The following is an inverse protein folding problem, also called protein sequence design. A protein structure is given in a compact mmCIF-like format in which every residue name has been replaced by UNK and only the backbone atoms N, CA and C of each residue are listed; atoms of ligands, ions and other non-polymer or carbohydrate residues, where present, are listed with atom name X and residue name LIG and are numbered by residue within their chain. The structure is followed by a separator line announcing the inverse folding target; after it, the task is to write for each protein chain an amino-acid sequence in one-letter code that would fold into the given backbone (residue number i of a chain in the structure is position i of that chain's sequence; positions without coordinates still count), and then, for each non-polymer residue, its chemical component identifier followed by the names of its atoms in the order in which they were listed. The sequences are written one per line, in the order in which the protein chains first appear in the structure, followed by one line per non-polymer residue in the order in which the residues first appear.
data_IF_429621295103
#
_entry.id   IF_429621295103
#
_cell.length_a   1.000
_cell.length_b   1.000
_cell.length_c   1.000
_cell.angle_alpha   90.00
_cell.angle_beta   90.00
_cell.angle_gamma   90.00
#
_symmetry.space_group_name_H-M   'P 1'
#
loop_
_entity.id
_entity.type
_entity.pdbx_description
1 polymer ?
#
# COMPACT_ATOMS: atom_id res chain seq x y z
N UNK A 1 28.60 15.38 -4.58
CA UNK A 1 28.88 14.07 -4.66
C UNK A 1 27.21 14.15 -4.36
N UNK A 2 26.54 13.74 -5.97
CA UNK A 2 24.83 13.29 -6.24
C UNK A 2 24.83 11.74 -5.94
N UNK A 3 24.01 11.64 -5.39
CA UNK A 3 22.97 10.72 -4.58
C UNK A 3 22.04 10.38 -5.99
N UNK A 4 22.25 9.30 -6.69
CA UNK A 4 21.29 8.48 -7.73
C UNK A 4 19.78 8.39 -6.82
N UNK A 5 18.76 8.77 -7.39
CA UNK A 5 17.52 8.52 -6.60
C UNK A 5 17.26 6.64 -7.07
N UNK A 6 17.37 6.49 -5.29
CA UNK A 6 17.34 4.57 -5.85
C UNK A 6 15.57 4.32 -5.77
N UNK A 7 16.09 3.14 -7.01
CA UNK A 7 14.57 2.62 -7.44
C UNK A 7 13.89 1.97 -6.49
N UNK A 8 12.76 2.37 -5.95
CA UNK A 8 12.22 2.10 -5.27
C UNK A 8 12.03 0.29 -5.44
N UNK A 9 12.07 -0.14 -4.23
CA UNK A 9 12.28 -1.73 -3.69
C UNK A 9 11.20 -2.40 -4.32
N UNK A 10 11.50 -2.93 -5.47
CA UNK A 10 10.27 -3.80 -6.17
C UNK A 10 9.74 -4.73 -5.22
N UNK A 11 8.49 -5.05 -5.06
CA UNK A 11 7.73 -5.86 -4.43
C UNK A 11 8.05 -7.28 -4.45
N UNK A 12 8.14 -8.18 -3.17
CA UNK A 12 8.30 -9.46 -3.16
C UNK A 12 7.57 -10.47 -3.71
N UNK A 13 7.59 -11.34 -4.59
CA UNK A 13 7.30 -12.18 -5.38
C UNK A 13 6.04 -12.44 -4.60
N UNK A 14 6.39 -13.25 -2.90
CA UNK A 14 5.27 -13.46 -1.80
C UNK A 14 4.53 -12.84 -1.87
N UNK A 15 4.96 -11.47 -1.71
CA UNK A 15 3.72 -10.00 -1.28
C UNK A 15 2.93 -9.67 -2.57
N UNK A 16 3.60 -10.00 -3.31
CA UNK A 16 2.11 -9.87 -4.80
C UNK A 16 1.50 -11.45 -5.09
N UNK A 17 2.07 -12.21 -4.89
CA UNK A 17 1.09 -13.53 -4.78
C UNK A 17 0.08 -13.72 -4.12
N UNK A 18 0.26 -12.96 -2.54
CA UNK A 18 -1.05 -12.82 -1.80
C UNK A 18 -1.66 -12.13 -2.27
N UNK A 19 -1.19 -10.86 -2.69
CA UNK A 19 -2.29 -9.56 -3.46
C UNK A 19 -3.27 -10.07 -4.63
N UNK A 20 -2.65 -10.85 -5.75
CA UNK A 20 -3.31 -11.48 -6.71
C UNK A 20 -4.23 -12.42 -6.22
N UNK A 21 -3.88 -13.25 -4.90
CA UNK A 21 -4.87 -13.89 -4.47
C UNK A 21 -6.14 -13.31 -3.56
N UNK A 22 -5.60 -12.34 -3.21
CA UNK A 22 -6.76 -11.61 -2.28
C UNK A 22 -7.60 -10.91 -2.92
N UNK A 23 -6.92 -10.36 -4.62
CA UNK A 23 -8.02 -9.86 -5.64
C UNK A 23 -9.02 -10.57 -6.52
N UNK A 24 -8.25 -11.78 -6.65
CA UNK A 24 -8.79 -12.90 -7.36
C UNK A 24 -10.38 -12.85 -6.24
N UNK A 25 -10.51 -12.95 -5.21
CA UNK A 25 -10.97 -13.50 -3.93
C UNK A 25 -12.64 -12.82 -4.31
N UNK A 26 -12.11 -11.34 -4.62
CA UNK A 26 -13.25 -9.72 -4.91
C UNK A 26 -13.83 -10.08 -6.38
N UNK A 27 -12.71 -10.42 -6.96
CA UNK A 27 -13.31 -10.29 -8.83
C UNK A 27 -13.90 -11.90 -9.13
N UNK A 28 -13.72 -12.42 -8.01
CA UNK A 28 -14.83 -14.19 -7.98
C UNK A 28 -15.69 -13.97 -7.62
N UNK A 29 -15.99 -12.60 -6.99
CA UNK A 29 -17.39 -12.54 -5.92
C UNK A 29 -17.20 -13.72 -4.56
N UNK A 30 -16.12 -13.59 -4.26
CA UNK A 30 -15.67 -14.94 -2.83
C UNK A 30 -16.06 -14.15 -1.92
N UNK A 31 -17.05 -13.63 -1.32
CA UNK A 31 -17.56 -12.65 -0.20
C UNK A 31 -17.56 -13.86 0.92
N UNK A 32 -17.48 -15.19 0.72
CA UNK A 32 -17.64 -15.54 2.16
C UNK A 32 -16.55 -15.92 2.50
N UNK A 33 -15.26 -15.95 1.92
CA UNK A 33 -13.95 -16.19 2.17
C UNK A 33 -13.59 -14.90 2.78
N UNK A 34 -13.73 -13.45 1.96
CA UNK A 34 -13.36 -12.08 2.19
C UNK A 34 -13.90 -11.76 3.87
N UNK A 35 -15.45 -11.97 4.30
CA UNK A 35 -15.70 -12.09 5.44
C UNK A 35 -15.12 -12.98 6.04
N UNK A 36 -15.01 -14.32 6.72
CA UNK A 36 -13.88 -14.80 7.26
C UNK A 36 -12.66 -14.06 7.24
N UNK A 37 -11.66 -13.74 6.41
CA UNK A 37 -11.01 -13.10 6.63
C UNK A 37 -10.62 -11.73 7.70
N UNK A 38 -12.16 -11.13 7.67
CA UNK A 38 -12.36 -10.30 8.94
C UNK A 38 -12.59 -10.42 10.41
N UNK A 39 -12.72 -11.77 9.99
CA UNK A 39 -12.79 -12.75 11.32
C UNK A 39 -11.52 -13.22 12.26
N UNK A 40 -10.57 -12.30 12.86
CA UNK A 40 -9.22 -13.20 13.29
C UNK A 40 -9.18 -14.08 14.39
N UNK A 41 -9.98 -14.06 15.18
CA UNK A 41 -10.48 -15.13 15.98
C UNK A 41 -10.91 -15.85 15.96
N UNK A 42 -11.04 -16.65 14.76
CA UNK A 42 -11.84 -17.67 13.83
C UNK A 42 -10.83 -18.29 12.52
N UNK A 43 -9.69 -18.94 13.45
CA UNK A 43 -9.17 -19.65 11.83
C UNK A 43 -9.69 -20.54 11.06
N UNK A 44 -9.88 -20.34 9.71
CA UNK A 44 -10.65 -20.98 8.66
C UNK A 44 -9.41 -21.15 7.49
N UNK A 45 -10.18 -21.70 6.40
CA UNK A 45 -9.18 -22.29 4.99
C UNK A 45 -8.55 -20.74 4.55
N UNK A 46 -9.03 -19.35 4.51
CA UNK A 46 -8.64 -18.21 3.89
C UNK A 46 -7.46 -17.89 4.35
N UNK A 47 -7.79 -18.19 6.24
CA UNK A 47 -6.40 -17.47 6.66
C UNK A 47 -4.99 -17.84 6.80
N UNK A 48 -5.52 -19.64 6.31
CA UNK A 48 -4.19 -21.09 6.23
C UNK A 48 -3.79 -20.47 5.16
N UNK A 49 -4.80 -20.33 4.02
CA UNK A 49 -4.33 -19.94 2.70
C UNK A 49 -3.30 -18.60 2.46
N UNK A 50 -3.96 -17.18 3.23
CA UNK A 50 -2.83 -15.96 3.58
C UNK A 50 -1.87 -16.49 4.16
N UNK A 51 -1.68 -17.29 4.99
CA UNK A 51 -0.49 -17.96 5.34
C UNK A 51 0.55 -18.77 4.70
N UNK A 52 0.10 -19.55 3.82
CA UNK A 52 1.10 -19.82 2.68
C UNK A 52 1.48 -19.41 1.43
N UNK A 53 1.46 -17.72 1.48
CA UNK A 53 1.96 -17.08 0.74
C UNK A 53 3.47 -16.26 1.58
N UNK A 54 3.37 -16.96 2.62
CA UNK A 54 4.53 -16.08 3.72
C UNK A 54 5.95 -16.73 3.60
N UNK A 55 7.21 -16.08 2.96
CA UNK A 55 7.92 -17.32 2.93
C UNK A 55 8.93 -17.68 4.01
N UNK A 56 8.71 -17.14 5.56
CA UNK A 56 8.85 -17.73 6.82
C UNK A 56 7.68 -17.66 7.53
N UNK A 57 8.01 -17.80 8.54
CA UNK A 57 7.12 -18.40 10.08
C UNK A 57 7.14 -16.86 10.73
N UNK A 58 8.18 -16.17 10.67
CA UNK A 58 8.66 -15.05 11.15
C UNK A 58 7.37 -13.71 10.46
N UNK A 59 7.50 -13.91 9.23
CA UNK A 59 6.21 -12.80 8.67
C UNK A 59 4.60 -13.46 8.56
N UNK A 60 4.66 -14.58 9.43
CA UNK A 60 2.90 -14.84 8.77
C UNK A 60 2.19 -13.99 9.80
N UNK A 61 2.57 -13.63 10.42
CA UNK A 61 1.50 -11.90 11.15
C UNK A 61 1.15 -11.33 10.06
N UNK A 62 2.27 -10.95 9.41
CA UNK A 62 2.14 -9.69 8.42
C UNK A 62 1.29 -10.29 7.31
N UNK A 63 1.54 -11.71 7.30
CA UNK A 63 0.54 -12.14 5.82
C UNK A 63 -0.66 -11.68 6.25
N UNK A 64 -1.07 -12.41 7.28
CA UNK A 64 -2.40 -12.25 8.11
C UNK A 64 -3.35 -11.29 8.35
N UNK A 65 -2.75 -10.20 9.07
CA UNK A 65 -2.77 -8.79 9.22
C UNK A 65 -3.28 -8.19 7.85
N UNK A 66 -1.85 -8.38 6.90
CA UNK A 66 -2.61 -7.86 5.40
C UNK A 66 -3.57 -8.33 4.76
N UNK A 67 -3.98 -9.48 4.92
CA UNK A 67 -5.32 -10.18 4.42
C UNK A 67 -6.58 -9.47 5.07
N UNK A 68 -6.44 -9.11 6.03
CA UNK A 68 -7.59 -8.86 7.20
C UNK A 68 -7.65 -6.97 6.92
N UNK A 69 -6.45 -6.74 6.52
CA UNK A 69 -7.00 -5.37 6.23
C UNK A 69 -7.32 -5.02 4.74
N UNK A 70 -7.20 -5.95 4.11
CA UNK A 70 -7.62 -5.71 2.91
C UNK A 70 -9.31 -6.25 2.44
N UNK A 71 -9.58 -7.67 3.55
CA UNK A 71 -10.79 -7.59 3.40
C UNK A 71 -11.56 -6.77 4.42
N UNK A 72 -11.36 -5.60 5.14
CA UNK A 72 -11.67 -4.90 5.87
C UNK A 72 -12.14 -3.77 4.32
N UNK A 73 -11.19 -3.17 3.45
CA UNK A 73 -11.36 -2.38 2.75
C UNK A 73 -12.02 -2.60 1.49
N UNK A 74 -12.27 -4.34 1.02
CA UNK A 74 -12.99 -4.75 0.11
C UNK A 74 -14.38 -5.22 0.63
N UNK A 75 -15.20 -4.56 1.82
CA UNK A 75 -16.29 -5.01 2.77
C UNK A 75 -17.30 -4.20 1.88
N UNK A 76 -18.07 -5.06 0.99
CA UNK A 76 -19.07 -4.30 -0.04
C UNK A 76 -18.52 -3.90 -1.38
N UNK A 77 -17.48 -4.21 -1.61
CA UNK A 77 -16.95 -3.75 -2.94
C UNK A 77 -17.06 -5.06 -3.73
N UNK A 78 -17.00 -4.68 -4.99
CA UNK A 78 -17.39 -5.31 -6.47
C UNK A 78 -15.98 -5.46 -7.32
N UNK A 79 -15.26 -4.08 -6.75
CA UNK A 79 -13.69 -4.60 -7.93
C UNK A 79 -12.99 -4.59 -6.84
N UNK A 80 -11.74 -5.13 -7.01
CA UNK A 80 -10.20 -5.21 -6.79
C UNK A 80 -9.57 -3.96 -7.11
N UNK A 81 -9.28 -3.28 -6.08
CA UNK A 81 -8.26 -1.96 -5.94
C UNK A 81 -7.02 -2.79 -5.70
N UNK A 82 -6.30 -2.73 -6.02
CA UNK A 82 -4.78 -2.70 -6.06
C UNK A 82 -4.12 -1.99 -5.17
N UNK A 83 -4.00 -0.83 -5.13
CA UNK A 83 -3.67 0.33 -4.57
C UNK A 83 -2.61 0.74 -5.04
N UNK A 84 -1.99 1.82 -4.62
CA UNK A 84 -0.64 2.22 -4.93
C UNK A 84 -0.01 3.63 -3.77
N UNK A 85 1.48 3.41 -4.08
CA UNK A 85 2.15 4.08 -2.84
C UNK A 85 2.27 3.71 -1.76
N UNK A 86 3.35 4.27 -0.79
CA UNK A 86 3.18 3.82 0.83
C UNK A 86 1.53 3.92 1.25
N UNK A 87 1.74 3.48 2.56
CA UNK A 87 0.60 3.99 3.83
C UNK A 87 0.31 5.70 3.95
N UNK A 88 1.80 6.12 3.82
CA UNK A 88 1.66 7.81 4.31
C UNK A 88 1.12 8.66 2.68
N UNK A 89 1.62 7.68 1.51
CA UNK A 89 0.78 8.04 -0.09
C UNK A 89 -0.61 8.35 0.15
N UNK A 90 -1.23 6.96 0.97
CA UNK A 90 -2.87 6.90 0.87
C UNK A 90 -3.41 7.70 1.81
N UNK A 91 -2.74 7.58 2.66
CA UNK A 91 -3.29 8.88 4.15
C UNK A 91 -3.24 10.50 3.54
N UNK A 92 -2.52 10.66 2.45
CA UNK A 92 -2.90 11.93 2.05
C UNK A 92 -4.45 12.43 1.36
N UNK A 93 -4.71 11.08 0.96
CA UNK A 93 -6.06 11.11 0.67
C UNK A 93 -7.39 11.47 1.21
N UNK A 94 -6.89 10.55 2.56
CA UNK A 94 -7.71 10.78 3.52
C UNK A 94 -8.42 12.32 3.60
N UNK A 95 -9.68 12.65 3.99
CA UNK A 95 -10.17 13.77 4.34
C UNK A 95 -11.48 14.21 3.20
N UNK A 96 -12.18 14.97 3.30
CA UNK A 96 -13.48 16.17 2.48
C UNK A 96 -13.17 17.30 2.82
N UNK A 97 -13.84 17.97 1.49
CA UNK A 97 -13.98 19.30 1.14
C UNK A 97 -13.01 20.36 1.43
N UNK A 98 -12.56 20.65 2.93
CA UNK A 98 -11.88 21.66 3.36
C UNK A 98 -11.02 21.26 3.96
N UNK A 99 -10.36 19.87 3.84
CA UNK A 99 -8.82 19.41 3.70
C UNK A 99 -8.65 18.27 3.68
N UNK A 100 -7.31 17.39 3.63
CA UNK A 100 -6.95 16.35 3.23
C UNK A 100 -5.49 16.37 3.60
N UNK A 101 -5.21 14.76 3.77
CA UNK A 101 -3.58 14.34 4.38
C UNK A 101 -3.57 15.28 5.40
N UNK A 102 -2.12 16.05 5.47
CA UNK A 102 -1.55 17.08 6.66
C UNK A 102 -2.66 17.97 6.73
N UNK A 103 -3.58 18.68 5.89
CA UNK A 103 -4.91 19.65 6.41
C UNK A 103 -5.31 18.91 7.16
N UNK A 104 -5.93 17.76 7.16
CA UNK A 104 -7.06 17.15 7.86
C UNK A 104 -6.77 16.62 9.57
N UNK A 105 -6.65 17.64 10.77
CA UNK A 105 -6.16 17.12 11.76
C UNK A 105 -6.12 15.48 12.44
N UNK A 106 -7.06 14.64 11.72
CA UNK A 106 -7.74 13.49 12.24
C UNK A 106 -6.83 12.75 11.25
N UNK A 107 -6.23 12.83 10.21
CA UNK A 107 -5.34 11.85 9.18
C UNK A 107 -3.95 12.41 9.74
N UNK A 108 -3.54 13.62 9.98
CA UNK A 108 -1.86 14.26 10.54
C UNK A 108 -2.31 13.16 12.41
N UNK A 109 -2.83 12.98 12.92
CA UNK A 109 -3.08 12.75 14.24
C UNK A 109 -2.84 11.30 13.99
N UNK A 110 -3.40 10.66 13.17
CA UNK A 110 -3.54 9.22 12.98
C UNK A 110 -1.96 8.56 12.20
N UNK A 111 -1.20 9.28 11.22
CA UNK A 111 0.10 9.08 11.14
C UNK A 111 1.14 9.25 11.78
N UNK A 112 1.09 10.44 12.75
CA UNK A 112 1.87 10.83 13.53
C UNK A 112 2.18 9.21 14.94
N UNK A 113 1.17 8.72 15.31
CA UNK A 113 0.41 7.45 16.06
C UNK A 113 0.97 6.36 15.11
N UNK A 114 1.16 6.39 14.12
CA UNK A 114 1.66 5.47 13.55
C UNK A 114 3.21 5.25 13.35
N UNK A 115 3.55 6.50 12.79
CA UNK A 115 5.26 6.56 12.50
C UNK A 115 5.91 6.52 14.12
N UNK A 116 4.83 6.97 15.11
CA UNK A 116 6.06 6.95 15.84
C UNK A 116 5.82 5.74 17.00
N UNK A 117 5.32 4.99 16.75
CA UNK A 117 5.18 3.32 17.02
C UNK A 117 6.23 2.42 17.12
N UNK A 118 7.00 1.69 18.02
CA UNK A 118 7.99 1.10 18.04
C UNK A 118 7.88 -0.08 17.58
N UNK A 119 6.51 -1.05 17.63
CA UNK A 119 5.94 -2.14 17.28
C UNK A 119 4.80 -1.78 16.06
N UNK A 120 4.69 -2.79 15.64
CA UNK A 120 3.61 -2.84 14.11
C UNK A 120 2.09 -2.40 14.69
N UNK A 121 1.71 -0.69 14.58
CA UNK A 121 0.48 -0.05 15.05
C UNK A 121 -0.92 -0.95 14.68
N UNK A 122 -1.08 -2.19 14.05
CA UNK A 122 -2.00 -2.67 13.74
C UNK A 122 -3.15 -2.18 13.83
N UNK A 123 -3.84 -1.50 15.24
CA UNK A 123 -4.94 -1.06 15.63
C UNK A 123 -5.31 0.36 14.57
N UNK A 124 -3.85 1.05 14.28
CA UNK A 124 -4.13 2.40 13.65
C UNK A 124 -3.75 2.22 12.43
N UNK A 125 -3.11 1.50 11.86
CA UNK A 125 -3.44 0.38 10.16
C UNK A 125 -4.58 0.16 9.78
N UNK A 126 -5.68 -0.59 10.85
CA UNK A 126 -6.83 -0.92 10.70
C UNK A 126 -7.63 0.44 10.18
N UNK A 127 -7.85 1.19 11.26
CA UNK A 127 -8.25 2.65 11.30
C UNK A 127 -7.81 3.39 9.77
N UNK A 128 -6.63 3.16 9.68
CA UNK A 128 -6.12 4.26 8.30
C UNK A 128 -6.56 3.71 7.04
N UNK A 129 -6.87 2.29 6.93
CA UNK A 129 -8.09 1.51 5.93
C UNK A 129 -9.05 1.65 5.87
N UNK A 130 -9.87 1.43 7.09
CA UNK A 130 -11.04 1.87 7.43
C UNK A 130 -11.82 3.43 7.05
N UNK A 131 -10.71 4.46 7.36
CA UNK A 131 -10.90 6.03 6.77
C UNK A 131 -10.87 5.87 5.73
N UNK A 132 -9.47 5.40 5.05
CA UNK A 132 -9.59 5.72 3.21
C UNK A 132 -10.63 5.05 2.28
N UNK A 133 -11.51 3.75 3.21
CA UNK A 133 -12.38 3.14 2.49
C UNK A 133 -13.85 4.09 2.86
N UNK A 134 -13.95 5.11 4.34
CA UNK A 134 -15.14 5.43 4.10
C UNK A 134 -15.35 6.71 3.32
N UNK A 135 -13.75 7.38 3.33
CA UNK A 135 -13.73 8.09 1.85
C UNK A 135 -14.13 8.16 1.09
N UNK A 136 -13.99 7.08 0.19
CA UNK A 136 -13.90 6.17 -1.33
C UNK A 136 -12.35 6.91 -1.75
N UNK A 137 -11.26 6.06 -1.54
CA UNK A 137 -9.85 6.90 -1.54
C UNK A 137 -9.20 5.14 -1.95
N UNK A 138 -8.34 5.22 -2.81
CA UNK A 138 -7.58 4.61 -3.55
C UNK A 138 -6.90 4.12 -1.78
N UNK A 139 -6.10 2.91 -1.86
CA UNK A 139 -5.72 2.00 -0.90
C UNK A 139 -4.39 2.24 -1.06
N UNK A 140 -3.45 1.93 0.12
CA UNK A 140 -1.71 2.10 -0.53
C UNK A 140 -1.76 0.46 -1.47
N UNK A 141 -0.34 0.42 -1.85
CA UNK A 141 -0.09 -0.69 -2.83
C UNK A 141 -0.09 -1.67 -1.61
N UNK A 142 -0.76 -2.94 -1.79
CA UNK A 142 -1.12 -3.91 -0.74
C UNK A 142 0.41 -4.76 -0.76
N UNK A 143 0.98 -4.78 -2.23
CA UNK A 143 2.43 -5.75 -1.68
C UNK A 143 3.46 -5.51 -1.18
N UNK A 144 3.47 -3.51 -1.57
CA UNK A 144 4.14 -2.68 -0.65
C UNK A 144 3.94 -2.41 0.57
N UNK A 145 2.87 -2.43 1.14
CA UNK A 145 2.58 -2.77 2.44
C UNK A 145 2.91 -3.85 3.48
N UNK A 146 3.07 -5.29 2.84
CA UNK A 146 3.29 -6.27 3.49
C UNK A 146 5.09 -5.94 3.62
N UNK A 147 5.59 -5.91 2.33
CA UNK A 147 7.06 -5.29 2.60
C UNK A 147 7.57 -4.52 3.57
N UNK A 148 6.81 -3.43 3.70
CA UNK A 148 7.27 -2.47 4.71
C UNK A 148 6.80 -2.97 6.02
N UNK A 149 5.92 -3.75 6.02
CA UNK A 149 5.36 -4.22 7.49
C UNK A 149 7.09 -5.36 8.23
N UNK A 150 7.33 -6.36 6.63
CA UNK A 150 8.07 -6.83 7.27
C UNK A 150 9.34 -6.41 7.34
N UNK A 151 9.82 -5.29 7.04
CA UNK A 151 11.09 -4.31 7.33
C UNK A 151 10.83 -2.97 8.63
N UNK A 152 9.75 -4.03 9.24
CA UNK A 152 9.17 -2.31 9.86
C UNK A 152 10.21 -2.17 11.39
N UNK A 153 10.99 -3.07 11.69
CA UNK A 153 12.10 -3.21 12.83
C UNK A 153 13.77 -2.94 12.56
N UNK A 154 13.87 -3.03 10.71
CA UNK A 154 15.03 -2.94 10.26
C UNK A 154 14.75 -1.37 10.18
N UNK A 155 16.14 -0.93 11.14
CA UNK A 155 16.39 0.60 10.82
C UNK A 155 17.17 1.01 10.01
N UNK A 156 17.40 0.07 9.06
CA UNK A 156 18.16 0.79 7.73
C UNK A 156 17.05 0.98 7.11
N UNK A 157 15.71 0.29 6.51
CA UNK A 157 14.48 0.13 6.10
C UNK A 157 13.81 1.85 6.41
N UNK A 158 13.97 2.01 7.51
CA UNK A 158 13.34 3.52 8.03
C UNK A 158 11.98 3.93 7.71
N UNK A 159 11.14 2.79 7.50
CA UNK A 159 9.98 2.66 7.30
C UNK A 159 8.60 3.61 7.56
N UNK A 160 8.90 3.69 9.16
CA UNK A 160 8.19 5.10 9.62
C UNK A 160 8.46 6.31 9.29
N UNK A 161 9.82 6.66 9.15
CA UNK A 161 10.37 7.84 8.35
C UNK A 161 9.62 8.28 7.11
N UNK A 162 9.61 7.16 6.27
CA UNK A 162 9.44 7.35 4.94
C UNK A 162 8.09 7.14 4.32
N UNK A 163 7.22 6.85 5.64
CA UNK A 163 5.89 6.91 5.73
C UNK A 163 5.15 8.27 6.08
N UNK A 164 5.76 8.87 7.19
CA UNK A 164 5.70 10.30 7.41
C UNK A 164 6.33 11.32 6.35
N UNK A 165 7.19 11.32 5.99
CA UNK A 165 8.12 11.75 4.96
C UNK A 165 7.10 12.02 3.45
N UNK A 166 6.59 10.62 3.25
CA UNK A 166 5.77 10.78 1.94
C UNK A 166 4.09 11.36 2.27
N UNK A 167 3.79 11.43 3.83
CA UNK A 167 2.81 11.97 4.24
C UNK A 167 2.67 13.11 4.18
N UNK A 168 3.76 14.28 4.41
CA UNK A 168 3.93 15.52 4.83
C UNK A 168 4.70 16.04 3.58
N UNK A 169 5.19 15.48 2.18
CA UNK A 169 5.67 16.24 0.98
C UNK A 169 4.49 16.55 0.32
N UNK A 170 4.78 18.46 -0.24
CA UNK A 170 3.59 18.79 -0.97
C UNK A 170 3.26 18.38 -2.23
N UNK A 171 2.04 18.49 -2.66
CA UNK A 171 1.40 17.62 -4.14
C UNK A 171 2.90 18.47 -5.51
N UNK A 172 3.27 19.62 -5.16
CA UNK A 172 3.75 20.16 -6.04
C UNK A 172 5.62 19.64 -6.22
N UNK A 173 6.05 19.41 -5.01
CA UNK A 173 7.12 18.53 -5.03
C UNK A 173 7.32 17.58 -5.89
N UNK A 174 6.18 16.56 -5.51
CA UNK A 174 6.02 15.43 -6.09
C UNK A 174 5.88 14.77 -7.53
N UNK A 175 5.24 15.90 -7.90
CA UNK A 175 5.17 16.25 -9.84
C UNK A 175 6.54 16.80 -10.47
N UNK A 176 7.48 17.59 -9.35
CA UNK A 176 8.56 17.75 -9.82
C UNK A 176 9.69 16.56 -9.74
N UNK A 177 9.21 15.60 -9.99
CA UNK A 177 10.74 14.38 -10.32
C UNK A 177 10.27 14.21 -11.54
N UNK A 178 10.65 14.41 -13.00
CA UNK A 178 10.40 14.05 -13.85
C UNK A 178 11.39 12.67 -14.17
N UNK A 179 10.48 11.14 -14.54
CA UNK A 179 11.21 10.68 -14.72
C UNK A 179 11.43 11.11 -16.03
N UNK A 180 13.24 10.55 -15.82
CA UNK A 180 14.49 10.95 -16.82
C UNK A 180 13.96 9.69 -17.76
N UNK A 181 12.78 9.75 -18.59
CA UNK A 181 12.26 8.96 -19.60
C UNK A 181 13.30 9.66 -20.77
N UNK A 182 14.46 8.70 -21.73
CA UNK A 182 15.35 9.25 -22.11
C UNK A 182 13.94 10.13 -23.62
N UNK A 183 14.72 10.78 -24.34
CA UNK A 183 14.87 11.48 -25.38
C UNK A 183 14.26 10.47 -26.42
N UNK A 184 13.03 10.24 -26.87
CA UNK A 184 12.99 9.77 -28.41
C UNK A 184 13.51 10.48 -29.79
N UNK A 185 14.31 9.55 -29.68
CA UNK A 185 15.43 9.35 -31.01
C UNK A 185 14.16 9.88 -32.36
N UNK A 186 14.06 10.99 -32.82
CA UNK A 186 13.29 10.94 -33.93
C UNK A 186 13.16 9.95 -35.26
N UNK A 187 12.50 9.90 -36.28
CA UNK A 187 12.60 9.24 -37.41
C UNK A 187 12.03 10.42 -37.91
N UNK A 188 12.71 10.98 -39.41
CA UNK A 188 11.98 10.50 -40.27
C UNK A 188 13.26 11.20 -41.45
N UNK A 189 13.49 9.78 -42.14
CA UNK A 189 14.15 10.05 -43.76
C UNK A 189 13.58 9.39 -44.61
N UNK A 190 12.63 9.37 -45.18
CA UNK A 190 12.01 8.72 -46.47
C UNK A 190 12.46 9.56 -47.38
N UNK A 191 13.12 10.09 -48.25
CA UNK A 191 12.62 11.03 -49.79
C UNK A 191 13.83 10.49 -50.19
N UNK A 192 14.08 9.50 -51.74
CA UNK A 192 15.21 9.89 -52.75
C UNK A 192 14.71 8.95 -53.76
N UNK A 193 13.55 9.04 -54.67
CA UNK A 193 13.55 8.14 -56.27
C UNK A 193 14.48 8.84 -56.91
N UNK A 194 15.19 7.45 -58.18
CA UNK A 194 15.33 7.36 -59.20
C UNK A 194 15.96 6.29 -59.55
#
# INVERSE_FOLDING_TARGET
MTTRPGAEPEPSESAVALTKWLASLVHNHDYASLAELRRPRIQREPHFRALWHSPDDAQREVYAQVAFLFAVYHQGRSQPAYGYGSLGDAARRIGSGNGRGPDDPGAARLIDRIVTSRRIPWRHLQHAVARLRACDRQPPSWSRLVDDLNRWHDRRARVPYEWGVAFHIPAARAAAVPSTAAPAASSPEKDSTT
#
